data_IF_250667868085
#
_entry.id   IF_250667868085
#
_cell.length_a   1.000
_cell.length_b   1.000
_cell.length_c   1.000
_cell.angle_alpha   90.00
_cell.angle_beta   90.00
_cell.angle_gamma   90.00
#
_symmetry.space_group_name_H-M   'P 1'
#
loop_
_entity.id
_entity.type
_entity.pdbx_description
1 polymer ?
#
# COMPACT_ATOMS: atom_id res chain seq x y z
N UNK A 1 -33.29 -40.22 -49.38
CA UNK A 1 -32.96 -40.33 -48.47
C UNK A 1 -32.71 -39.09 -47.78
N UNK A 2 -33.30 -38.73 -46.98
CA UNK A 2 -33.12 -37.56 -45.97
C UNK A 2 -32.61 -37.45 -44.90
N UNK A 3 -32.14 -36.64 -44.41
CA UNK A 3 -31.25 -36.07 -42.78
C UNK A 3 -29.94 -35.72 -42.35
N UNK A 4 -29.85 -34.96 -42.26
CA UNK A 4 -30.04 -33.60 -42.35
C UNK A 4 -28.93 -32.54 -42.12
N UNK A 5 -29.66 -31.33 -43.42
CA UNK A 5 -27.79 -29.79 -42.64
C UNK A 5 -28.23 -29.72 -40.80
N UNK A 6 -26.76 -28.92 -40.57
CA UNK A 6 -26.77 -28.84 -39.13
C UNK A 6 -27.24 -27.92 -38.96
N UNK A 7 -28.49 -27.50 -38.06
CA UNK A 7 -29.63 -26.46 -37.82
C UNK A 7 -28.06 -25.45 -36.53
N UNK A 8 -26.93 -25.63 -36.26
CA UNK A 8 -26.28 -24.80 -35.21
C UNK A 8 -25.37 -23.41 -36.23
N UNK A 9 -25.41 -23.42 -37.27
CA UNK A 9 -24.73 -22.58 -38.30
C UNK A 9 -25.57 -21.00 -38.16
N UNK A 10 -26.79 -21.55 -37.93
CA UNK A 10 -28.37 -20.28 -38.65
C UNK A 10 -28.49 -19.59 -37.25
N UNK A 11 -27.94 -20.00 -36.24
CA UNK A 11 -28.70 -19.25 -35.08
C UNK A 11 -27.45 -18.24 -34.48
N UNK A 12 -26.15 -18.54 -34.99
CA UNK A 12 -25.16 -17.86 -34.49
C UNK A 12 -24.65 -16.19 -35.79
N UNK A 13 -25.58 -16.45 -36.66
CA UNK A 13 -25.57 -15.19 -37.92
C UNK A 13 -26.84 -13.93 -37.78
N UNK A 14 -27.92 -14.83 -36.44
CA UNK A 14 -29.10 -13.91 -36.16
C UNK A 14 -28.75 -13.50 -34.82
N UNK A 15 -27.96 -14.00 -33.49
CA UNK A 15 -27.48 -13.69 -32.84
C UNK A 15 -27.00 -11.86 -32.68
N UNK A 16 -26.35 -11.91 -34.13
CA UNK A 16 -25.22 -10.41 -34.25
C UNK A 16 -26.17 -9.34 -35.18
N UNK A 17 -27.16 -9.71 -35.19
CA UNK A 17 -28.10 -8.71 -35.88
C UNK A 17 -29.24 -8.40 -35.01
N UNK A 18 -29.40 -8.71 -34.26
CA UNK A 18 -30.62 -8.36 -33.11
C UNK A 18 -29.82 -7.92 -32.20
N UNK A 19 -28.47 -7.40 -32.01
CA UNK A 19 -27.39 -6.46 -30.78
C UNK A 19 -27.66 -4.79 -31.98
N UNK A 20 -28.58 -4.42 -32.04
CA UNK A 20 -28.54 -2.95 -32.31
C UNK A 20 -27.98 -2.52 -31.21
N UNK A 21 -27.28 -1.10 -31.06
CA UNK A 21 -26.59 0.16 -30.01
C UNK A 21 -27.45 0.42 -29.18
N UNK A 22 -28.54 -0.24 -28.28
CA UNK A 22 -29.29 -0.10 -27.42
C UNK A 22 -27.78 1.10 -26.84
N UNK A 23 -28.32 2.23 -26.55
CA UNK A 23 -27.84 3.27 -25.99
C UNK A 23 -28.28 3.03 -24.63
N UNK A 24 -27.65 2.64 -23.87
CA UNK A 24 -28.26 2.13 -22.26
C UNK A 24 -28.65 3.92 -21.18
N UNK A 25 -29.70 3.89 -21.22
CA UNK A 25 -30.18 4.98 -20.67
C UNK A 25 -29.16 4.58 -19.08
N UNK A 26 -28.86 6.43 -18.91
CA UNK A 26 -28.59 6.39 -17.48
C UNK A 26 -28.89 5.32 -15.93
N UNK A 27 -30.38 5.15 -16.15
CA UNK A 27 -31.05 4.56 -15.23
C UNK A 27 -30.90 3.13 -15.57
N UNK A 28 -30.13 2.55 -16.49
CA UNK A 28 -30.44 0.82 -17.03
C UNK A 28 -28.78 0.43 -16.21
N UNK A 29 -27.57 1.72 -16.66
CA UNK A 29 -26.46 1.36 -16.14
C UNK A 29 -26.45 1.10 -14.44
N UNK A 30 -27.08 2.30 -14.27
CA UNK A 30 -27.42 2.18 -12.72
C UNK A 30 -28.40 1.52 -12.16
N UNK A 31 -28.86 1.11 -12.38
CA UNK A 31 -30.03 -0.22 -12.14
C UNK A 31 -29.15 -1.63 -11.93
N UNK A 32 -28.58 -1.81 -13.44
CA UNK A 32 -27.05 -3.37 -13.16
C UNK A 32 -26.02 -3.12 -12.55
N UNK A 33 -25.13 -1.63 -12.28
CA UNK A 33 -24.62 -1.25 -11.31
C UNK A 33 -25.33 -1.77 -9.94
N UNK A 34 -26.80 -1.48 -9.36
CA UNK A 34 -27.00 -1.59 -8.18
C UNK A 34 -27.64 -3.02 -8.01
N UNK A 35 -27.77 -4.07 -9.13
CA UNK A 35 -28.16 -5.38 -9.05
C UNK A 35 -26.51 -5.95 -9.14
N UNK A 36 -25.81 -5.42 -9.34
CA UNK A 36 -23.82 -6.56 -9.29
C UNK A 36 -24.14 -6.06 -7.54
N UNK A 37 -24.97 -4.92 -7.14
CA UNK A 37 -24.24 -4.76 -5.37
C UNK A 37 -24.84 -5.56 -4.43
N UNK A 38 -26.02 -6.40 -4.96
CA UNK A 38 -26.63 -7.48 -3.69
C UNK A 38 -24.80 -7.66 -2.63
N UNK A 39 -25.50 -7.34 -1.34
CA UNK A 39 -24.88 -7.35 -0.17
C UNK A 39 -24.12 -8.76 -0.79
N UNK A 40 -23.16 -9.16 -0.67
CA UNK A 40 -22.57 -10.74 -0.39
C UNK A 40 -22.60 -11.03 1.23
N UNK A 41 -23.92 -11.57 1.63
CA UNK A 41 -23.42 -12.28 2.90
C UNK A 41 -22.19 -13.13 2.90
N UNK A 42 -21.09 -12.49 3.20
CA UNK A 42 -20.14 -13.31 3.22
C UNK A 42 -19.85 -13.09 5.18
N UNK A 43 -20.81 -14.22 5.30
CA UNK A 43 -20.67 -14.66 6.96
C UNK A 43 -19.43 -14.84 7.58
N UNK A 44 -19.52 -14.25 8.46
CA UNK A 44 -18.04 -13.54 9.22
C UNK A 44 -17.18 -15.36 9.23
N UNK A 45 -16.10 -15.39 8.27
CA UNK A 45 -15.04 -16.43 8.32
C UNK A 45 -14.46 -16.49 9.87
N UNK A 46 -14.61 -18.10 10.57
CA UNK A 46 -14.64 -18.28 11.47
C UNK A 46 -13.09 -18.03 11.92
N UNK A 47 -12.89 -17.09 13.13
CA UNK A 47 -11.33 -16.58 13.08
C UNK A 47 -10.22 -17.29 13.40
N UNK A 48 -9.96 -18.81 12.64
CA UNK A 48 -8.96 -19.65 12.71
C UNK A 48 -8.80 -19.74 11.14
N UNK A 49 -9.93 -19.52 10.05
CA UNK A 49 -9.68 -19.57 8.62
C UNK A 49 -9.34 -18.08 8.05
N UNK A 50 -9.19 -17.01 8.88
CA UNK A 50 -9.52 -15.34 8.33
C UNK A 50 -8.00 -15.93 7.54
N UNK A 51 -6.76 -15.87 8.41
CA UNK A 51 -5.47 -15.63 7.67
C UNK A 51 -4.99 -16.96 7.46
N UNK A 52 -5.32 -17.48 7.02
CA UNK A 52 -4.94 -18.70 6.62
C UNK A 52 -4.19 -19.33 5.53
N UNK A 53 -4.78 -18.23 4.44
CA UNK A 53 -3.78 -17.74 3.34
C UNK A 53 -3.08 -17.09 3.41
N UNK A 54 -3.12 -15.74 4.41
CA UNK A 54 -1.77 -14.93 4.90
C UNK A 54 -1.01 -15.78 5.53
N UNK A 55 -0.78 -16.97 5.70
CA UNK A 55 0.13 -17.33 6.21
C UNK A 55 0.83 -18.23 5.27
N UNK A 56 0.13 -18.88 4.17
CA UNK A 56 0.81 -19.57 3.17
C UNK A 56 1.80 -18.57 2.55
N UNK A 57 1.99 -17.24 2.57
CA UNK A 57 2.59 -16.58 2.00
C UNK A 57 3.94 -16.63 2.88
N UNK A 58 3.52 -16.84 4.47
CA UNK A 58 4.99 -17.21 5.34
C UNK A 58 5.57 -18.33 4.80
N UNK A 59 5.55 -18.76 4.29
CA UNK A 59 6.68 -20.17 3.38
C UNK A 59 7.68 -19.33 2.61
N UNK A 60 8.75 -19.88 2.83
CA UNK A 60 10.06 -19.50 1.85
C UNK A 60 10.16 -19.73 0.60
N UNK A 61 9.62 -21.31 0.25
CA UNK A 61 9.14 -21.44 -1.21
C UNK A 61 8.02 -22.27 -1.05
N UNK A 62 7.36 -21.60 -2.56
CA UNK A 62 5.82 -22.25 -2.51
C UNK A 62 6.09 -23.06 -4.25
N UNK A 63 5.62 -24.03 -4.28
CA UNK A 63 5.48 -24.91 -5.23
C UNK A 63 4.02 -24.15 -6.13
N UNK A 64 4.15 -23.63 -7.39
CA UNK A 64 2.87 -23.01 -7.97
C UNK A 64 2.26 -24.37 -8.13
N UNK A 65 1.16 -24.37 -8.14
CA UNK A 65 -0.70 -24.49 -8.14
C UNK A 65 -1.03 -24.38 -9.18
N UNK A 66 -1.06 -25.80 -9.95
CA UNK A 66 -1.39 -25.87 -11.43
C UNK A 66 -2.70 -25.37 -11.06
N UNK A 67 -3.69 -24.54 -10.27
CA UNK A 67 -4.90 -24.42 -10.26
C UNK A 67 -4.50 -22.41 -10.23
N UNK A 68 -4.92 -22.27 -11.76
CA UNK A 68 -4.86 -20.72 -11.76
C UNK A 68 -5.18 -19.48 -10.38
N UNK A 69 -3.90 -19.14 -10.25
CA UNK A 69 -4.05 -18.24 -9.12
C UNK A 69 -4.14 -16.80 -9.93
N UNK A 70 -5.27 -15.92 -10.21
CA UNK A 70 -5.37 -15.07 -11.44
C UNK A 70 -3.63 -14.45 -11.64
N UNK A 71 -3.60 -13.66 -9.93
CA UNK A 71 -2.12 -12.84 -9.90
C UNK A 71 -0.86 -13.89 -9.23
N UNK A 72 0.40 -13.57 -9.93
CA UNK A 72 1.56 -14.09 -9.48
C UNK A 72 2.13 -13.93 -7.61
N UNK A 73 1.16 -13.15 -7.54
CA UNK A 73 1.51 -12.68 -6.14
C UNK A 73 1.24 -13.51 -5.05
N UNK A 74 -0.22 -13.97 -5.67
CA UNK A 74 -1.02 -14.95 -4.57
C UNK A 74 -0.32 -16.32 -4.53
N UNK A 75 0.87 -16.76 -5.76
CA UNK A 75 1.48 -17.41 -5.38
C UNK A 75 2.69 -17.61 -4.90
N UNK A 76 3.46 -16.56 -4.93
CA UNK A 76 5.08 -16.19 -4.41
C UNK A 76 4.82 -16.90 -2.90
N UNK A 77 6.19 -17.44 -2.41
CA UNK A 77 6.43 -17.34 -1.49
C UNK A 77 6.87 -16.45 -0.54
N UNK A 78 7.32 -16.26 1.03
CA UNK A 78 8.53 -15.17 1.41
C UNK A 78 9.34 -14.27 0.54
N UNK A 79 10.64 -15.61 0.10
CA UNK A 79 11.75 -14.77 -0.54
C UNK A 79 10.97 -14.60 -1.64
N UNK A 80 10.17 -14.79 -2.42
CA UNK A 80 9.76 -13.90 -3.71
C UNK A 80 9.10 -12.90 -3.82
N UNK A 81 8.51 -13.05 -2.31
CA UNK A 81 7.59 -11.56 -2.18
C UNK A 81 8.83 -10.32 -1.30
N UNK A 82 9.68 -11.27 -0.83
CA UNK A 82 10.61 -9.84 -0.31
C UNK A 82 11.44 -9.38 -1.49
N UNK A 83 12.03 -10.13 -2.14
CA UNK A 83 12.54 -9.93 -3.46
C UNK A 83 12.02 -9.03 -4.32
N UNK A 84 10.89 -9.35 -4.53
CA UNK A 84 10.07 -8.69 -5.61
C UNK A 84 9.94 -9.88 -6.64
N UNK A 85 10.98 -11.13 -6.96
CA UNK A 85 11.09 -11.37 -8.38
C UNK A 85 9.91 -12.14 -8.78
N UNK A 86 8.75 -12.31 -8.12
CA UNK A 86 7.33 -12.49 -8.63
C UNK A 86 6.52 -11.37 -9.82
N UNK A 87 7.25 -10.44 -10.06
CA UNK A 87 7.13 -9.39 -10.65
C UNK A 87 8.21 -9.10 -12.22
N UNK A 88 9.58 -9.61 -11.60
CA UNK A 88 10.71 -9.85 -12.99
C UNK A 88 10.04 -10.08 -14.04
N UNK A 89 9.10 -11.50 -14.24
CA UNK A 89 8.70 -11.91 -15.53
C UNK A 89 8.02 -10.91 -16.10
N UNK A 90 7.25 -10.37 -16.08
CA UNK A 90 5.95 -9.42 -16.32
C UNK A 90 7.23 -8.42 -16.77
N UNK A 91 8.44 -7.59 -15.87
CA UNK A 91 8.97 -6.70 -16.31
C UNK A 91 9.90 -6.58 -17.42
N UNK A 92 10.33 -7.96 -17.51
CA UNK A 92 11.19 -8.66 -18.95
C UNK A 92 10.06 -8.96 -20.13
N UNK A 93 8.72 -9.36 -19.94
CA UNK A 93 7.99 -9.34 -20.88
C UNK A 93 7.96 -7.97 -21.13
N UNK A 94 7.70 -6.98 -20.64
CA UNK A 94 7.16 -5.23 -21.44
C UNK A 94 8.48 -4.80 -21.11
N UNK A 95 9.80 -5.61 -21.12
CA UNK A 95 10.61 -4.71 -21.92
C UNK A 95 10.86 -5.53 -23.61
N UNK A 96 10.87 -6.88 -23.30
CA UNK A 96 11.06 -7.72 -24.90
C UNK A 96 9.45 -6.88 -25.78
N UNK A 97 8.83 -6.73 -25.33
CA UNK A 97 7.42 -6.70 -25.97
C UNK A 97 6.20 -5.04 -25.51
N UNK A 98 5.86 -4.20 -26.14
CA UNK A 98 4.60 -3.63 -25.42
C UNK A 98 3.80 -4.31 -25.25
N UNK A 99 3.52 -4.15 -23.40
CA UNK A 99 2.62 -4.37 -22.92
C UNK A 99 0.99 -4.14 -23.40
N UNK A 100 0.26 -5.16 -23.44
CA UNK A 100 -0.98 -4.52 -23.64
C UNK A 100 -2.10 -5.04 -22.55
N UNK A 101 -3.35 -4.33 -21.83
CA UNK A 101 -3.75 -4.50 -20.96
C UNK A 101 -4.11 -5.62 -20.43
N UNK A 102 -4.59 -7.28 -21.79
CA UNK A 102 -4.82 -8.48 -21.94
C UNK A 102 -3.21 -9.38 -21.57
N UNK A 103 -2.93 -8.70 -21.61
CA UNK A 103 -0.96 -9.47 -21.23
C UNK A 103 -0.98 -9.17 -19.48
N UNK A 104 -1.54 -8.30 -19.01
CA UNK A 104 -0.72 -8.09 -17.90
C UNK A 104 -1.81 -8.75 -16.58
N UNK A 105 -0.99 -9.29 -15.41
CA UNK A 105 -1.79 -10.28 -15.04
C UNK A 105 -3.20 -9.80 -14.26
N UNK A 106 -4.53 -10.28 -14.20
CA UNK A 106 -5.53 -9.54 -13.18
C UNK A 106 -5.31 -9.68 -12.16
N UNK A 107 -5.61 -7.89 -11.84
CA UNK A 107 -5.73 -8.20 -9.88
C UNK A 107 -6.34 -9.29 -9.14
N UNK A 108 -5.26 -9.12 -8.33
CA UNK A 108 -5.27 -10.05 -6.75
C UNK A 108 -6.40 -9.82 -6.44
N UNK A 109 -7.42 -10.93 -5.98
CA UNK A 109 -8.71 -11.32 -5.36
C UNK A 109 -8.91 -10.22 -3.79
N UNK A 110 -7.48 -10.37 -3.31
CA UNK A 110 -7.00 -9.78 -1.68
C UNK A 110 -6.83 -8.24 -1.92
N UNK A 111 -6.48 -7.76 -3.47
CA UNK A 111 -6.98 -6.09 -3.60
C UNK A 111 -7.92 -5.80 -4.41
N UNK A 112 -8.57 -6.73 -4.57
CA UNK A 112 -9.86 -6.40 -5.38
C UNK A 112 -10.72 -5.69 -4.51
N UNK A 113 -11.37 -4.70 -4.75
CA UNK A 113 -12.12 -3.74 -4.56
C UNK A 113 -13.51 -3.98 -3.31
N UNK A 114 -14.23 -4.76 -4.35
CA UNK A 114 -15.68 -5.87 -3.32
C UNK A 114 -15.47 -6.06 -2.15
N UNK A 115 -13.95 -7.26 -1.93
CA UNK A 115 -13.67 -7.53 -0.63
C UNK A 115 -12.87 -6.13 0.21
N UNK A 116 -12.40 -5.40 -0.39
CA UNK A 116 -12.06 -4.19 0.85
C UNK A 116 -12.63 -3.17 1.22
N UNK A 117 -13.83 -2.68 0.42
CA UNK A 117 -15.00 -1.92 0.34
C UNK A 117 -15.86 -2.45 1.38
N UNK A 118 -16.47 -3.77 1.34
CA UNK A 118 -17.66 -4.74 2.21
C UNK A 118 -16.84 -4.60 3.31
N UNK A 119 -15.19 -4.97 3.73
CA UNK A 119 -15.24 -4.41 4.66
C UNK A 119 -14.23 -3.38 5.31
N UNK A 120 -14.84 -2.46 4.60
CA UNK A 120 -14.79 -0.75 5.14
C UNK A 120 -16.05 -0.43 5.74
N UNK A 121 -16.93 -0.36 4.61
CA UNK A 121 -18.29 -0.24 4.67
C UNK A 121 -18.70 -0.96 6.30
N UNK A 122 -18.40 -2.54 6.50
CA UNK A 122 -18.90 -2.83 7.82
C UNK A 122 -18.65 -2.30 9.18
N UNK A 123 -17.23 -1.74 9.02
CA UNK A 123 -16.43 -1.13 9.50
C UNK A 123 -17.31 0.48 10.37
N UNK A 124 -17.67 0.84 9.04
CA UNK A 124 -18.15 2.08 9.19
C UNK A 124 -19.88 1.98 10.22
N UNK A 125 -19.94 1.14 9.20
CA UNK A 125 -21.49 0.35 10.15
C UNK A 125 -21.71 0.47 11.63
N UNK A 126 -20.34 -0.39 12.23
CA UNK A 126 -20.53 -0.68 13.16
C UNK A 126 -20.18 0.48 14.02
N UNK A 127 -18.90 1.68 13.44
CA UNK A 127 -19.05 3.00 13.94
C UNK A 127 -20.33 3.73 14.38
N UNK A 128 -20.78 4.08 13.24
CA UNK A 128 -22.17 4.79 13.41
C UNK A 128 -22.93 4.14 14.83
N UNK A 129 -23.23 2.78 14.45
CA UNK A 129 -24.24 1.47 15.70
C UNK A 129 -23.69 2.26 17.18
N UNK A 130 -22.22 2.22 17.49
CA UNK A 130 -21.96 2.38 18.84
C UNK A 130 -21.50 3.67 19.45
N UNK A 131 -21.29 4.97 18.49
CA UNK A 131 -21.31 6.03 18.66
C UNK A 131 -21.98 7.19 17.96
N UNK A 132 -23.12 6.91 17.48
CA UNK A 132 -24.23 7.56 17.04
C UNK A 132 -23.53 8.26 15.44
N UNK A 133 -24.58 8.80 14.74
CA UNK A 133 -24.31 9.77 13.58
C UNK A 133 -23.45 10.92 14.09
N UNK A 134 -23.41 11.33 15.02
CA UNK A 134 -22.49 12.68 15.21
C UNK A 134 -21.47 12.63 15.72
N UNK A 135 -21.19 11.78 16.38
CA UNK A 135 -20.00 11.64 16.83
C UNK A 135 -19.13 10.32 15.93
N UNK A 136 -19.89 9.57 15.00
CA UNK A 136 -18.91 8.76 14.15
C UNK A 136 -17.69 9.20 13.38
N UNK A 137 -16.46 8.84 13.27
CA UNK A 137 -15.51 9.57 12.49
C UNK A 137 -14.87 8.14 11.69
N UNK A 138 -15.09 8.89 10.17
CA UNK A 138 -14.03 8.02 9.38
C UNK A 138 -12.83 8.13 9.49
N UNK A 139 -11.93 8.99 10.07
CA UNK A 139 -10.45 8.97 10.28
C UNK A 139 -10.28 7.81 11.89
N UNK A 140 -11.33 7.43 12.37
CA UNK A 140 -10.93 6.32 13.59
C UNK A 140 -11.30 5.01 12.67
N UNK A 141 -12.25 4.41 11.68
CA UNK A 141 -12.58 3.75 11.07
C UNK A 141 -11.23 3.75 10.28
N UNK A 142 -10.49 4.22 9.54
CA UNK A 142 -9.13 4.37 8.76
C UNK A 142 -8.37 3.95 9.22
N UNK A 143 -7.81 4.33 11.12
CA UNK A 143 -6.88 3.94 11.62
C UNK A 143 -7.10 2.39 12.05
N UNK A 144 -8.42 1.79 12.39
CA UNK A 144 -8.88 0.98 12.67
C UNK A 144 -8.64 -0.11 11.88
N UNK A 145 -8.86 0.50 10.17
CA UNK A 145 -9.11 -0.64 9.05
C UNK A 145 -7.65 -1.23 8.35
N UNK A 146 -6.18 -0.19 8.96
CA UNK A 146 -5.23 -0.35 9.23
C UNK A 146 -4.42 -1.15 10.17
N UNK A 147 -4.98 -1.03 10.91
CA UNK A 147 -4.67 -1.51 12.46
C UNK A 147 -3.46 -2.92 12.34
N UNK A 148 -3.89 -3.80 11.68
CA UNK A 148 -3.50 -5.30 11.50
C UNK A 148 -2.09 -5.43 10.69
N UNK A 149 -2.34 -4.17 9.74
CA UNK A 149 -1.20 -4.08 8.71
C UNK A 149 -0.60 -3.57 9.08
N UNK A 150 -0.26 -2.35 9.69
CA UNK A 150 0.89 -1.61 10.67
C UNK A 150 1.81 -2.61 11.75
N UNK A 151 0.42 -3.39 12.59
CA UNK A 151 1.38 -4.33 13.35
C UNK A 151 2.03 -5.26 12.43
N UNK A 152 2.27 -5.87 11.10
CA UNK A 152 2.83 -6.73 10.33
C UNK A 152 4.12 -6.12 9.72
N UNK A 153 3.99 -4.68 9.62
CA UNK A 153 4.87 -3.85 8.88
C UNK A 153 5.73 -3.65 9.89
N UNK A 154 5.69 -3.51 11.04
CA UNK A 154 6.47 -3.10 12.46
C UNK A 154 7.66 -4.11 12.49
N UNK A 155 7.80 -5.09 11.99
CA UNK A 155 8.40 -6.50 11.95
C UNK A 155 9.49 -5.90 10.61
N UNK A 156 9.44 -5.56 9.86
CA UNK A 156 10.50 -5.18 8.96
C UNK A 156 10.80 -3.71 8.73
N UNK A 157 9.73 -2.77 9.45
CA UNK A 157 10.50 -1.47 10.28
C UNK A 157 11.26 -1.31 11.13
N UNK A 158 11.38 -2.19 12.80
CA UNK A 158 12.14 -2.80 13.20
C UNK A 158 13.38 -2.78 12.56
N UNK A 159 13.59 -4.03 12.23
CA UNK A 159 14.88 -4.64 11.04
C UNK A 159 15.63 -3.52 10.50
N UNK A 160 14.69 -2.54 9.88
CA UNK A 160 15.37 -1.40 8.70
C UNK A 160 15.96 -0.43 9.91
N UNK A 161 15.30 0.18 11.01
CA UNK A 161 16.05 0.60 12.15
C UNK A 161 16.91 0.19 12.43
N UNK A 162 16.55 -0.86 13.06
CA UNK A 162 18.23 -1.72 13.40
C UNK A 162 19.17 -1.93 12.79
N UNK A 163 19.12 -2.17 11.74
CA UNK A 163 20.46 -2.53 10.33
C UNK A 163 20.94 -0.92 9.61
N UNK A 164 19.96 -0.48 9.77
CA UNK A 164 20.84 1.74 9.12
C UNK A 164 21.65 2.13 10.44
N UNK A 165 20.76 1.47 12.04
CA UNK A 165 21.79 2.20 12.85
C UNK A 165 22.82 1.17 13.38
N UNK A 166 22.74 0.64 12.85
CA UNK A 166 23.90 -0.72 13.29
C UNK A 166 24.85 -0.44 12.20
N UNK A 167 24.40 -0.42 11.08
CA UNK A 167 25.83 0.03 9.39
C UNK A 167 26.45 1.36 9.79
N UNK A 168 25.58 2.51 10.12
CA UNK A 168 25.67 3.61 10.20
C UNK A 168 26.82 3.88 11.68
N UNK A 169 26.90 3.25 12.73
CA UNK A 169 27.40 3.22 13.95
C UNK A 169 28.32 2.59 14.32
N UNK A 170 27.97 0.95 14.28
CA UNK A 170 28.93 0.35 14.68
C UNK A 170 29.78 -0.42 14.07
N UNK A 171 29.63 -0.48 12.84
CA UNK A 171 30.12 -1.21 11.54
C UNK A 171 30.97 0.12 11.00
N UNK A 172 30.82 1.04 10.54
CA UNK A 172 31.58 2.54 10.30
C UNK A 172 32.55 2.91 11.53
N UNK A 173 32.15 2.73 12.71
CA UNK A 173 33.40 2.87 13.73
C UNK A 173 34.16 1.40 13.57
N UNK A 174 33.71 0.63 13.81
CA UNK A 174 34.48 -0.75 14.01
C UNK A 174 35.68 -0.81 12.20
N UNK A 175 35.37 -0.16 11.29
CA UNK A 175 36.15 -0.21 9.99
C UNK A 175 37.09 1.03 10.37
N UNK A 176 36.55 1.89 10.70
CA UNK A 176 37.23 3.11 11.38
C UNK A 176 38.47 2.45 12.01
N UNK A 177 38.17 2.44 13.47
CA UNK A 177 39.33 1.66 14.30
C UNK A 177 40.09 0.25 13.90
N UNK A 178 39.63 -0.49 12.49
CA UNK A 178 40.69 -1.21 11.92
C UNK A 178 41.50 -0.67 11.01
N UNK A 179 41.10 1.01 10.45
CA UNK A 179 42.27 1.45 9.56
C UNK A 179 43.38 2.17 10.32
N UNK A 180 42.54 2.77 11.62
CA UNK A 180 44.30 3.45 12.84
C UNK A 180 45.12 2.19 13.18
N UNK A 181 44.54 1.09 13.44
CA UNK A 181 45.56 -0.30 13.87
C UNK A 181 46.84 -0.26 12.89
N UNK A 182 48.07 -0.45 13.43
CA UNK A 182 49.49 -0.55 12.94
C UNK A 182 49.42 -1.87 12.58
N UNK A 183 49.06 -3.09 13.22
CA UNK A 183 48.78 -4.47 12.53
C UNK A 183 47.41 -4.49 12.43
N UNK A 184 47.65 -5.21 11.03
CA UNK A 184 45.64 -5.68 10.41
C UNK A 184 45.79 -6.94 10.50
N UNK A 185 44.96 -7.39 10.78
CA UNK A 185 44.18 -8.67 10.24
C UNK A 185 43.36 -8.80 9.16
N UNK A 186 43.62 -9.21 7.85
CA UNK A 186 43.08 -9.38 6.67
C UNK A 186 41.73 -10.27 6.96
N UNK A 187 41.70 -11.34 7.29
CA UNK A 187 40.58 -11.92 8.09
C UNK A 187 39.61 -10.99 8.86
N UNK A 188 39.94 -10.13 9.68
CA UNK A 188 39.09 -9.16 10.50
C UNK A 188 38.79 -8.41 9.33
N UNK A 189 39.25 -7.38 8.31
CA UNK A 189 38.94 -6.39 7.66
C UNK A 189 37.45 -7.05 6.22
N UNK A 190 38.26 -8.52 5.81
CA UNK A 190 36.50 -9.18 5.08
C UNK A 190 35.75 -9.30 6.17
N UNK A 191 35.82 -9.82 7.32
CA UNK A 191 34.51 -9.73 7.61
C UNK A 191 33.78 -8.33 8.13
N UNK A 192 34.29 -7.40 8.48
CA UNK A 192 34.02 -6.40 8.75
C UNK A 192 33.22 -5.62 6.96
N UNK A 193 34.24 -5.76 6.31
CA UNK A 193 33.00 -6.16 4.68
C UNK A 193 32.09 -6.47 4.61
N UNK A 194 31.85 -7.92 5.13
CA UNK A 194 30.75 -8.62 4.60
C UNK A 194 29.94 -8.37 5.71
N UNK A 195 30.08 -7.61 6.44
CA UNK A 195 29.10 -7.24 7.51
C UNK A 195 28.40 -5.67 7.28
N UNK A 196 29.29 -4.97 6.69
CA UNK A 196 28.66 -3.79 6.10
C UNK A 196 27.51 -4.33 4.75
N UNK A 197 28.32 -5.04 4.20
CA UNK A 197 27.50 -5.64 3.06
C UNK A 197 25.75 -6.19 3.35
N UNK A 198 26.14 -6.94 4.62
CA UNK A 198 24.94 -7.71 4.52
C UNK A 198 23.91 -7.32 5.12
N UNK A 199 24.63 -6.34 6.23
CA UNK A 199 23.42 -5.30 7.11
C UNK A 199 22.43 -4.45 6.07
N UNK A 200 23.41 -3.54 4.89
CA UNK A 200 23.20 -2.99 3.93
C UNK A 200 21.93 -3.58 3.11
N UNK A 201 22.27 -4.87 2.56
CA UNK A 201 21.00 -5.32 2.02
C UNK A 201 20.07 -5.65 2.48
N UNK A 202 19.85 -6.23 3.62
CA UNK A 202 19.46 -6.32 4.50
C UNK A 202 18.39 -5.16 5.08
N UNK A 203 18.92 -3.53 5.14
CA UNK A 203 18.48 -2.31 5.43
C UNK A 203 17.42 -2.71 3.95
N UNK A 204 18.06 -2.50 3.11
CA UNK A 204 17.85 -2.18 2.02
C UNK A 204 16.62 -2.86 1.40
N UNK A 205 16.09 -4.06 1.50
CA UNK A 205 15.50 -5.08 1.81
C UNK A 205 14.15 -5.11 2.39
N UNK A 206 14.40 -4.43 3.85
CA UNK A 206 13.30 -4.22 4.60
C UNK A 206 12.47 -3.10 4.50
N UNK A 207 13.32 -2.15 3.99
CA UNK A 207 12.51 -1.19 3.61
C UNK A 207 11.70 -0.78 2.09
N UNK A 208 12.17 -1.49 1.50
CA UNK A 208 11.64 -1.99 0.38
C UNK A 208 9.95 -2.96 0.50
N UNK A 209 10.40 -4.09 1.15
CA UNK A 209 9.27 -4.14 1.82
C UNK A 209 8.00 -3.46 2.87
N UNK A 210 8.67 -2.53 3.88
CA UNK A 210 7.72 -1.48 4.06
C UNK A 210 6.75 -0.71 3.47
N UNK A 211 8.01 -0.24 2.51
CA UNK A 211 7.03 0.44 1.21
C UNK A 211 6.05 0.07 0.56
N UNK A 212 6.39 -1.37 0.20
CA UNK A 212 5.21 -2.08 -0.67
C UNK A 212 3.85 -2.64 0.19
N UNK A 213 4.43 -2.95 1.71
CA UNK A 213 3.24 -3.16 2.34
C UNK A 213 1.79 -1.92 2.77
N UNK A 214 2.92 -0.77 2.72
CA UNK A 214 2.30 0.70 3.11
C UNK A 214 1.38 1.44 1.50
N UNK A 215 2.52 1.01 0.70
CA UNK A 215 1.35 1.33 -0.29
C UNK A 215 0.04 0.31 -0.81
N UNK A 216 0.66 -1.28 -0.80
CA UNK A 216 -0.95 -1.61 -0.70
C UNK A 216 -1.79 -1.35 0.00
N UNK A 217 -1.10 -1.50 1.46
CA UNK A 217 -2.70 -0.33 2.09
C UNK A 217 -3.48 0.42 2.02
N UNK A 218 -2.49 1.60 1.69
CA UNK A 218 -2.91 3.02 0.99
C UNK A 218 -3.83 2.51 -0.38
N UNK A 219 -3.77 1.68 -1.06
CA UNK A 219 -4.25 1.38 -2.11
C UNK A 219 -5.67 1.19 -1.94
N UNK A 220 -5.78 -0.01 -1.32
CA UNK A 220 -6.97 -0.33 -0.58
C UNK A 220 -7.60 0.31 0.30
N UNK A 221 -7.44 0.98 1.08
CA UNK A 221 -8.06 1.77 1.90
C UNK A 221 -8.41 2.99 0.82
N UNK A 222 -7.61 3.85 -0.03
CA UNK A 222 -8.53 5.00 -1.00
C UNK A 222 -9.48 4.06 -1.92
N UNK A 223 -9.41 3.06 -2.48
CA UNK A 223 -9.97 2.28 -3.41
C UNK A 223 -11.50 1.78 -2.84
N UNK A 224 -11.40 1.59 -1.44
CA UNK A 224 -12.43 1.33 -0.69
C UNK A 224 -13.06 2.28 -0.37
N UNK A 225 -12.63 3.70 0.47
CA UNK A 225 -12.89 5.05 0.60
C UNK A 225 -13.84 5.51 -0.73
N UNK A 226 -13.25 5.43 -2.13
CA UNK A 226 -13.57 6.50 -2.77
C UNK A 226 -15.22 5.43 -3.75
N UNK A 227 -15.27 4.02 -3.24
CA UNK A 227 -16.29 3.10 -3.77
C UNK A 227 -17.59 3.88 -2.45
N UNK A 228 -17.11 3.71 -1.39
CA UNK A 228 -18.55 3.95 -0.26
C UNK A 228 -18.91 5.40 -0.56
N UNK A 229 -18.09 6.20 -0.97
CA UNK A 229 -18.33 7.82 -1.09
C UNK A 229 -19.39 8.00 -2.58
N UNK A 230 -18.58 7.33 -3.62
CA UNK A 230 -19.65 7.32 -4.80
C UNK A 230 -20.74 6.25 -4.90
N UNK A 231 -21.10 5.11 -3.83
CA UNK A 231 -21.80 4.41 -3.82
C UNK A 231 -23.06 5.98 -3.31
N UNK A 232 -22.70 6.11 -2.35
CA UNK A 232 -23.40 7.38 -1.01
C UNK A 232 -23.65 8.35 -2.44
N UNK A 233 -23.02 9.06 -3.41
CA UNK A 233 -23.58 10.20 -4.26
C UNK A 233 -24.69 9.31 -5.65
N UNK A 234 -24.80 8.18 -5.65
CA UNK A 234 -25.52 7.93 -6.47
C UNK A 234 -26.76 7.46 -6.14
N UNK A 235 -26.71 7.26 -4.63
CA UNK A 235 -28.10 6.70 -4.04
C UNK A 235 -28.92 8.28 -3.34
N UNK A 236 -28.17 9.25 -3.67
CA UNK A 236 -28.50 10.52 -3.53
C UNK A 236 -29.83 10.95 -4.10
N UNK A 237 -30.89 11.82 -4.28
CA UNK A 237 -31.93 12.43 -4.99
C UNK A 237 -31.12 13.45 -5.38
N UNK A 238 -30.33 14.41 -4.75
CA UNK A 238 -30.01 15.26 -5.48
C UNK A 238 -28.32 16.09 -4.54
N UNK A 239 -27.46 16.57 -5.13
CA UNK A 239 -26.44 16.95 -4.32
C UNK A 239 -26.37 18.04 -3.22
N UNK A 240 -27.74 18.51 -3.05
CA UNK A 240 -27.85 19.30 -2.68
C UNK A 240 -27.05 20.79 -2.65
N UNK A 241 -26.66 21.85 -1.81
CA UNK A 241 -25.37 22.74 -1.72
C UNK A 241 -24.10 22.27 -2.54
N UNK A 242 -23.73 21.04 -2.54
CA UNK A 242 -22.61 20.22 -3.12
C UNK A 242 -22.34 20.41 -4.27
N UNK A 243 -21.78 21.40 -5.08
CA UNK A 243 -21.06 21.21 -6.23
C UNK A 243 -20.90 19.58 -7.23
N UNK A 244 -20.96 19.26 -8.53
CA UNK A 244 -20.34 18.06 -9.31
C UNK A 244 -19.11 18.09 -9.10
N UNK A 245 -18.35 19.52 -9.17
CA UNK A 245 -16.66 19.86 -8.97
C UNK A 245 -16.57 19.34 -7.62
N UNK A 246 -16.99 19.99 -6.68
CA UNK A 246 -16.32 19.60 -5.17
C UNK A 246 -16.63 18.09 -4.58
N UNK A 247 -17.74 17.08 -5.50
CA UNK A 247 -17.90 16.01 -5.53
C UNK A 247 -16.36 15.14 -6.24
N UNK A 248 -15.93 15.69 -7.03
CA UNK A 248 -14.79 14.96 -8.21
C UNK A 248 -13.81 15.18 -7.41
N UNK A 249 -13.53 16.48 -6.97
CA UNK A 249 -12.68 17.06 -5.68
C UNK A 249 -12.14 15.96 -4.71
N UNK A 250 -13.32 15.90 -4.05
CA UNK A 250 -13.21 14.71 -2.93
C UNK A 250 -12.77 13.32 -3.80
N UNK A 251 -13.80 13.10 -4.63
CA UNK A 251 -13.04 11.70 -5.33
C UNK A 251 -11.72 11.45 -5.51
N UNK A 252 -10.84 12.44 -5.86
CA UNK A 252 -9.64 12.67 -6.83
C UNK A 252 -8.92 13.34 -5.57
N UNK A 253 -8.83 14.53 -5.17
CA UNK A 253 -8.18 14.84 -4.55
C UNK A 253 -7.79 14.68 -2.91
N UNK A 254 -9.07 14.33 -2.31
CA UNK A 254 -9.02 14.31 -0.79
C UNK A 254 -8.82 12.48 -0.95
N UNK A 255 -8.85 11.67 -1.85
CA UNK A 255 -8.85 10.27 -2.81
C UNK A 255 -7.19 10.05 -2.08
N UNK A 256 -6.68 11.20 -3.22
CA UNK A 256 -5.42 10.71 -3.13
C UNK A 256 -4.39 10.90 -1.90
N UNK A 257 -4.49 12.25 -1.49
CA UNK A 257 -4.53 12.70 0.60
C UNK A 257 -4.78 11.62 1.39
N UNK A 258 -5.64 11.00 1.04
CA UNK A 258 -5.86 9.60 2.36
C UNK A 258 -4.99 8.36 1.69
N UNK A 259 -4.53 8.56 0.30
CA UNK A 259 -3.53 7.07 0.36
C UNK A 259 -2.12 7.56 0.48
N UNK A 260 -1.91 9.15 0.29
CA UNK A 260 -0.82 9.31 0.80
C UNK A 260 -0.76 9.13 2.66
N UNK A 261 -1.67 9.68 2.98
CA UNK A 261 -1.66 9.51 4.66
C UNK A 261 -1.58 8.19 5.02
N UNK A 262 -2.30 7.39 4.09
CA UNK A 262 -1.75 5.39 4.58
C UNK A 262 -1.04 5.06 4.10
N UNK A 263 -0.02 5.71 3.32
CA UNK A 263 1.42 5.35 2.78
C UNK A 263 2.17 5.55 3.80
N UNK A 264 2.48 7.22 4.32
CA UNK A 264 3.62 7.60 4.82
C UNK A 264 3.05 7.66 5.99
N UNK A 265 2.22 7.84 7.01
CA UNK A 265 1.89 7.86 8.05
C UNK A 265 2.63 6.88 9.05
N UNK A 266 2.71 5.53 8.75
CA UNK A 266 3.77 4.53 9.45
C UNK A 266 4.82 5.13 9.47
N UNK A 267 5.38 5.33 8.37
CA UNK A 267 6.81 5.91 8.63
C UNK A 267 6.78 7.10 9.12
N UNK A 268 6.08 7.70 9.03
CA UNK A 268 5.87 9.36 10.25
C UNK A 268 6.16 9.11 11.56
N UNK A 269 5.52 8.06 11.94
CA UNK A 269 5.80 7.05 13.39
C UNK A 269 7.08 7.18 13.81
N UNK A 270 7.99 6.78 12.66
CA UNK A 270 9.66 6.30 13.26
C UNK A 270 10.71 7.28 13.08
N UNK A 271 10.12 8.46 12.76
CA UNK A 271 10.69 9.88 12.89
C UNK A 271 11.05 10.21 14.29
N UNK A 272 9.95 10.12 15.36
CA UNK A 272 10.49 10.29 16.59
C UNK A 272 11.29 9.52 17.02
N UNK A 273 11.79 8.08 16.60
CA UNK A 273 12.70 7.13 17.71
C UNK A 273 13.71 7.03 17.20
N UNK A 274 13.96 7.72 15.79
CA UNK A 274 15.24 7.93 15.12
C UNK A 274 15.53 9.25 15.34
N UNK A 275 14.93 9.82 15.57
CA UNK A 275 15.79 11.35 16.34
C UNK A 275 16.32 11.18 17.76
N UNK A 276 14.93 10.74 18.62
CA UNK A 276 15.60 10.01 19.78
C UNK A 276 16.79 9.22 19.86
N UNK A 277 17.02 7.86 19.21
CA UNK A 277 18.20 7.48 19.08
C UNK A 277 19.38 8.00 18.51
N UNK A 278 19.50 8.60 17.13
CA UNK A 278 20.61 9.43 16.91
C UNK A 278 20.98 10.91 18.14
N UNK A 279 20.26 11.30 18.55
CA UNK A 279 20.46 12.51 19.18
C UNK A 279 21.19 11.27 20.29
N UNK A 280 20.64 10.45 21.24
CA UNK A 280 21.41 9.88 22.23
C UNK A 280 22.81 9.32 22.17
N UNK A 281 22.64 8.38 20.50
CA UNK A 281 24.18 8.48 20.28
C UNK A 281 24.89 9.24 19.89
N UNK A 282 24.78 10.43 19.60
CA UNK A 282 25.46 11.80 19.47
C UNK A 282 26.23 12.29 20.71
N UNK A 283 25.30 12.27 21.68
CA UNK A 283 25.18 12.72 22.94
C UNK A 283 26.72 11.66 23.80
N UNK A 284 26.13 10.42 23.36
CA UNK A 284 27.11 9.48 24.14
C UNK A 284 28.86 9.41 23.18
N UNK A 285 28.76 9.57 21.85
CA UNK A 285 29.69 9.53 21.00
C UNK A 285 31.17 11.27 21.29
N UNK A 286 30.04 11.88 21.37
CA UNK A 286 30.97 13.47 21.27
C UNK A 286 30.29 14.58 22.66
N UNK A 287 29.81 13.86 23.41
CA UNK A 287 29.21 14.31 25.08
C UNK A 287 28.97 15.87 24.58
N UNK A 288 29.31 16.61 25.50
CA UNK A 288 28.90 17.78 25.44
C UNK A 288 28.85 18.75 24.16
N UNK A 289 29.88 18.52 22.92
CA UNK A 289 29.99 18.74 21.88
C UNK A 289 28.53 18.53 20.72
N UNK A 290 27.67 17.41 21.31
CA UNK A 290 26.62 17.16 20.04
C UNK A 290 25.27 18.19 20.52
N UNK A 291 25.61 18.34 21.88
CA UNK A 291 24.64 19.52 22.36
C UNK A 291 24.18 20.97 21.37
N UNK A 292 25.34 21.29 20.76
CA UNK A 292 24.98 22.24 19.45
C UNK A 292 25.08 21.91 18.46
N UNK A 293 24.77 20.97 18.30
CA UNK A 293 24.73 20.16 17.03
C UNK A 293 23.19 19.87 16.85
N UNK A 294 23.12 19.23 18.00
CA UNK A 294 21.35 19.36 18.32
C UNK A 294 20.24 20.34 18.58
N UNK A 295 21.22 21.62 19.16
CA UNK A 295 20.35 23.19 19.03
C UNK A 295 20.13 23.31 17.93
N UNK A 296 20.96 23.64 16.48
CA UNK A 296 21.10 23.87 15.41
C UNK A 296 20.06 22.99 14.92
N UNK A 297 19.64 21.88 15.12
CA UNK A 297 19.22 20.83 13.98
C UNK A 297 17.54 21.03 15.18
N UNK A 298 17.28 21.61 16.29
CA UNK A 298 15.92 22.14 16.93
C UNK A 298 15.88 23.89 16.11
N UNK A 299 16.61 24.60 16.02
CA UNK A 299 16.40 25.86 15.31
C UNK A 299 16.00 25.82 14.19
N UNK A 300 16.43 25.25 13.35
CA UNK A 300 16.37 24.82 11.96
C UNK A 300 14.85 24.34 11.59
N UNK A 301 14.44 23.58 12.22
CA UNK A 301 12.73 23.05 12.21
C UNK A 301 11.57 24.08 12.03
N UNK A 302 11.70 25.32 13.06
CA UNK A 302 10.74 26.56 13.16
C UNK A 302 11.03 27.11 12.05
N UNK A 303 12.21 27.30 11.01
CA UNK A 303 12.63 27.73 10.41
C UNK A 303 12.39 27.40 8.83
N UNK A 304 12.44 26.12 8.87
CA UNK A 304 11.61 24.63 7.67
C UNK A 304 10.09 25.50 7.57
N UNK A 305 9.45 25.29 8.56
CA UNK A 305 7.93 25.61 9.16
C UNK A 305 7.70 26.82 8.27
N UNK A 306 8.34 27.83 8.88
CA UNK A 306 8.30 28.82 8.39
C UNK A 306 8.36 29.18 7.09
N UNK A 307 9.52 28.61 6.47
CA UNK A 307 9.31 29.05 4.97
C UNK A 307 8.57 28.26 4.47
N UNK A 308 7.97 27.28 4.34
CA UNK A 308 6.79 26.34 4.28
C UNK A 308 5.55 27.00 4.10
N UNK A 309 5.00 27.67 5.55
CA UNK A 309 4.22 28.45 5.76
C UNK A 309 4.08 29.48 4.53
N UNK A 310 5.30 30.39 4.33
CA UNK A 310 5.36 31.80 3.95
C UNK A 310 4.69 31.31 2.14
N UNK A 311 5.72 30.25 1.55
CA UNK A 311 5.95 29.91 0.30
C UNK A 311 3.92 29.06 0.01
N UNK A 312 3.65 28.29 1.15
CA UNK A 312 1.75 27.96 0.96
C UNK A 312 1.44 29.55 0.91
N UNK A 313 1.14 30.84 1.67
CA UNK A 313 0.89 31.28 1.57
C UNK A 313 1.24 32.22 -0.33
N UNK A 314 2.14 32.55 -0.23
CA UNK A 314 2.45 33.18 -1.63
C UNK A 314 2.11 32.84 -2.49
N UNK A 315 1.77 31.19 -2.58
CA UNK A 315 1.11 30.59 -3.94
C UNK A 315 -0.15 30.90 -3.93
N UNK A 316 -1.09 31.64 -2.65
CA UNK A 316 -2.37 32.15 -3.02
C UNK A 316 -2.51 33.60 -3.33
N UNK A 317 -1.66 34.62 -3.36
CA UNK A 317 -1.54 35.79 -4.09
C UNK A 317 -1.44 36.05 -5.38
N UNK A 318 -1.25 35.10 -5.81
CA UNK A 318 -0.11 34.90 -7.59
C UNK A 318 -1.67 34.17 -8.47
N UNK A 319 -2.89 34.06 -7.96
CA UNK A 319 -4.10 33.31 -8.43
C UNK A 319 -5.33 34.12 -8.45
#
# INVERSE_FOLDING_TARGET
MKVPQDKHQIELVGISSSLGQRKLSGEDVMTRALSLDAPLEFGTPRKSRKYAESRKMLLPFRIKSKHSAAHPIDQAGLISSALFSWETPIMLKGYQRKLHMNNVPPLSNYDATALNNSRLERMWQEELKKKGEKRASLFHVAIRYQKTRLLISGIPMALYVLMSFTSATVILQSILQYTERQSKKVSLGVGLCFALFSSEAIRSTMFALVWAINNRTGIRLRSAATNMVFKKIVRLRGLGNTSVGEVINVLSNDGQRLFEAATFGPLLLLIPFLLLLGAAYTILLLKTSALVGIAIFLLYWPIQVFSFVKGYNAQWFVD
#
